data_IF_930612595466
#
_entry.id   IF_930612595466
#
_cell.length_a   1.000
_cell.length_b   1.000
_cell.length_c   1.000
_cell.angle_alpha   90.00
_cell.angle_beta   90.00
_cell.angle_gamma   90.00
#
_symmetry.space_group_name_H-M   'P 1'
#
loop_
_entity.id
_entity.type
_entity.pdbx_description
1 polymer ?
#
# COMPACT_ATOMS: atom_id res chain seq x y z
N UNK A 1 -23.23 23.05 13.86
CA UNK A 1 -22.59 21.43 13.25
C UNK A 1 -22.88 20.71 14.61
N UNK A 2 -23.68 20.83 15.52
CA UNK A 2 -24.02 20.30 16.78
C UNK A 2 -25.56 19.83 16.41
N UNK A 3 -25.88 21.03 16.60
CA UNK A 3 -27.64 20.79 15.98
C UNK A 3 -28.14 19.86 14.88
N UNK A 4 -26.94 20.68 13.71
CA UNK A 4 -27.34 19.71 11.94
C UNK A 4 -26.97 18.14 12.77
N UNK A 5 -26.09 17.91 13.37
CA UNK A 5 -25.46 15.86 13.34
C UNK A 5 -26.35 15.16 14.59
N UNK A 6 -27.20 16.26 15.84
CA UNK A 6 -27.79 15.72 16.91
C UNK A 6 -29.42 16.18 16.59
N UNK A 7 -29.55 16.86 16.34
CA UNK A 7 -30.94 17.45 16.59
C UNK A 7 -31.81 18.16 15.32
N UNK A 8 -31.20 18.06 14.17
CA UNK A 8 -31.77 18.80 13.23
C UNK A 8 -32.93 17.52 12.35
N UNK A 9 -31.82 15.99 12.57
CA UNK A 9 -32.46 15.60 12.17
C UNK A 9 -32.48 14.37 12.85
N UNK A 10 -33.57 13.33 13.24
CA UNK A 10 -33.63 12.07 14.09
C UNK A 10 -32.46 10.77 13.57
N UNK A 11 -31.63 10.17 14.57
CA UNK A 11 -31.14 9.42 14.17
C UNK A 11 -30.21 9.47 13.37
N UNK A 12 -29.56 10.83 12.72
CA UNK A 12 -28.44 11.03 11.64
C UNK A 12 -27.07 10.88 11.96
N UNK A 13 -26.54 10.43 13.49
CA UNK A 13 -25.69 10.47 13.96
C UNK A 13 -25.10 8.77 13.92
N UNK A 14 -26.64 7.86 13.94
CA UNK A 14 -26.81 6.83 13.67
C UNK A 14 -26.26 6.31 12.29
N UNK A 15 -26.33 6.96 11.26
CA UNK A 15 -25.92 6.86 10.02
C UNK A 15 -24.49 7.04 9.66
N UNK A 16 -23.86 7.16 10.77
CA UNK A 16 -22.37 7.49 10.48
C UNK A 16 -21.50 6.33 10.37
N UNK A 17 -21.09 6.31 9.40
CA UNK A 17 -19.92 4.43 9.08
C UNK A 17 -18.59 4.75 9.21
N UNK A 18 -17.99 6.34 8.75
CA UNK A 18 -16.54 6.83 8.85
C UNK A 18 -16.75 8.29 9.61
N UNK A 19 -15.67 8.59 10.19
CA UNK A 19 -15.78 9.55 10.73
C UNK A 19 -13.89 9.86 11.24
N UNK A 20 -13.77 11.02 11.09
CA UNK A 20 -12.83 11.70 11.40
C UNK A 20 -13.04 13.07 12.19
N UNK A 21 -12.04 13.14 13.12
CA UNK A 21 -11.98 14.21 14.03
C UNK A 21 -10.52 14.57 14.09
N UNK A 22 -10.19 15.28 13.45
CA UNK A 22 -8.47 15.86 13.66
C UNK A 22 -8.81 17.05 13.70
N UNK A 23 -7.88 17.84 14.57
CA UNK A 23 -7.68 19.12 15.06
C UNK A 23 -6.40 19.77 16.22
N UNK A 24 -6.09 20.63 15.28
CA UNK A 24 -4.69 20.87 15.56
C UNK A 24 -4.37 21.57 16.84
N UNK A 25 -5.54 22.33 17.13
CA UNK A 25 -6.27 23.27 18.31
C UNK A 25 -7.67 23.01 18.89
N UNK A 26 -7.91 21.91 20.02
CA UNK A 26 -8.99 21.38 20.23
C UNK A 26 -9.76 22.88 21.35
N UNK A 27 -11.37 22.66 20.85
CA UNK A 27 -11.51 24.05 21.73
C UNK A 27 -12.90 23.17 22.60
N UNK A 28 -13.18 23.64 23.85
CA UNK A 28 -14.20 22.82 24.80
C UNK A 28 -15.38 22.55 24.39
N UNK A 29 -15.82 23.50 23.12
CA UNK A 29 -17.35 23.06 22.58
C UNK A 29 -17.04 22.00 21.92
N UNK A 30 -15.96 21.53 20.95
CA UNK A 30 -15.83 20.49 19.87
C UNK A 30 -15.51 19.17 20.94
N UNK A 31 -15.29 19.29 22.00
CA UNK A 31 -14.94 17.86 22.68
C UNK A 31 -16.34 17.37 23.25
N UNK A 32 -17.38 18.19 23.51
CA UNK A 32 -18.76 17.74 24.32
C UNK A 32 -19.67 17.63 22.78
N UNK A 33 -19.35 17.82 21.59
CA UNK A 33 -19.53 17.53 20.15
C UNK A 33 -19.41 15.74 19.99
N UNK A 34 -17.90 15.64 20.00
CA UNK A 34 -17.29 14.61 19.90
C UNK A 34 -17.62 13.43 20.78
N UNK A 35 -17.47 13.98 22.16
CA UNK A 35 -18.61 13.11 22.90
C UNK A 35 -19.69 12.85 22.86
N UNK A 36 -20.90 13.68 22.22
CA UNK A 36 -22.20 13.09 21.84
C UNK A 36 -22.40 12.41 20.78
N UNK A 37 -21.32 12.69 20.03
CA UNK A 37 -21.53 12.47 18.21
C UNK A 37 -20.86 10.97 18.52
N UNK A 38 -20.12 10.41 19.68
CA UNK A 38 -19.70 9.10 19.33
C UNK A 38 -20.55 7.98 20.51
N UNK A 39 -21.43 8.68 21.33
CA UNK A 39 -22.80 7.92 21.72
C UNK A 39 -23.69 7.80 20.67
N UNK A 40 -23.93 8.56 20.36
CA UNK A 40 -24.96 8.29 19.27
C UNK A 40 -24.18 7.47 17.98
N UNK A 41 -23.19 7.33 17.53
CA UNK A 41 -22.93 6.84 16.18
C UNK A 41 -22.41 5.08 16.35
N UNK A 42 -23.48 4.28 16.81
CA UNK A 42 -23.75 3.08 17.30
C UNK A 42 -23.21 2.25 16.14
N UNK A 43 -22.95 2.64 14.57
CA UNK A 43 -23.02 2.34 13.10
C UNK A 43 -21.77 2.27 13.08
N UNK A 44 -20.71 2.94 13.79
CA UNK A 44 -19.14 3.62 13.44
C UNK A 44 -18.50 2.03 13.02
N UNK A 45 -17.91 2.23 11.61
CA UNK A 45 -16.81 1.33 11.61
C UNK A 45 -15.35 1.71 11.34
N UNK A 46 -15.54 3.07 10.99
CA UNK A 46 -13.96 3.80 10.79
C UNK A 46 -13.97 4.93 11.98
N UNK A 47 -13.12 5.15 12.63
CA UNK A 47 -12.58 6.57 13.24
C UNK A 47 -11.30 6.39 12.98
N UNK A 48 -10.78 7.73 12.70
CA UNK A 48 -9.67 8.95 12.94
C UNK A 48 -10.19 9.71 13.99
N UNK A 49 -9.04 9.73 15.20
CA UNK A 49 -9.60 10.33 16.12
C UNK A 49 -8.07 11.19 16.87
N UNK A 50 -7.99 12.34 16.83
CA UNK A 50 -6.98 13.10 17.61
C UNK A 50 -7.04 13.04 18.75
N UNK A 51 -5.89 12.14 19.30
CA UNK A 51 -6.32 11.82 21.35
C UNK A 51 -5.82 12.60 22.37
N UNK A 52 -5.52 14.09 21.99
CA UNK A 52 -6.13 14.50 22.53
C UNK A 52 -7.26 15.03 23.19
N UNK A 53 -8.44 14.32 22.27
CA UNK A 53 -9.74 14.61 22.73
C UNK A 53 -10.20 13.75 24.09
N UNK A 54 -9.31 12.80 23.96
CA UNK A 54 -9.48 11.43 25.21
C UNK A 54 -8.42 12.63 26.89
N UNK A 55 -7.32 12.86 26.52
CA UNK A 55 -6.77 13.89 27.25
C UNK A 55 -7.77 15.13 27.81
N UNK A 56 -8.68 15.40 27.11
CA UNK A 56 -9.57 16.93 27.40
C UNK A 56 -10.78 16.59 27.71
N UNK A 57 -11.25 15.21 27.80
CA UNK A 57 -12.42 14.78 28.07
C UNK A 57 -12.46 13.08 27.98
N UNK A 58 -12.06 12.74 29.35
CA UNK A 58 -12.11 11.18 29.18
C UNK A 58 -13.62 10.12 29.33
N UNK A 59 -14.58 11.09 29.36
CA UNK A 59 -15.99 10.50 28.76
C UNK A 59 -16.05 10.41 26.84
N UNK A 60 -15.15 10.88 26.40
CA UNK A 60 -14.77 10.76 24.96
C UNK A 60 -14.06 9.20 24.90
N UNK A 61 -13.34 8.80 25.91
CA UNK A 61 -12.88 7.43 25.93
C UNK A 61 -14.22 6.47 26.27
N UNK A 62 -14.73 6.76 27.20
CA UNK A 62 -16.06 6.13 27.33
C UNK A 62 -16.99 5.99 26.66
N UNK A 63 -17.04 7.12 25.68
CA UNK A 63 -18.22 6.55 24.56
C UNK A 63 -17.40 5.90 23.39
N UNK A 64 -16.38 6.13 23.31
CA UNK A 64 -15.35 5.09 22.26
C UNK A 64 -15.32 3.65 22.90
N UNK A 65 -15.12 3.60 23.88
CA UNK A 65 -14.91 2.03 24.59
C UNK A 65 -16.62 1.59 23.87
N UNK A 66 -17.62 1.96 24.28
CA UNK A 66 -18.92 1.34 24.23
C UNK A 66 -19.13 1.11 22.90
N UNK A 67 -18.95 1.84 22.05
CA UNK A 67 -18.99 1.42 20.47
C UNK A 67 -18.15 -0.27 20.44
N UNK A 68 -19.16 -0.83 19.16
CA UNK A 68 -19.32 -2.37 19.02
C UNK A 68 -18.63 -3.05 17.52
N UNK A 69 -19.10 -1.92 16.77
CA UNK A 69 -18.79 -2.03 15.25
C UNK A 69 -17.67 -1.46 14.87
N UNK A 70 -16.86 -0.79 15.48
CA UNK A 70 -15.31 -0.49 14.99
C UNK A 70 -14.64 -0.97 14.40
N UNK A 71 -13.94 -1.07 13.35
CA UNK A 71 -13.08 -2.87 12.49
C UNK A 71 -11.85 -1.71 12.17
N UNK A 72 -11.69 0.04 11.90
CA UNK A 72 -10.32 0.65 11.39
C UNK A 72 -10.45 1.23 12.86
N UNK A 73 -9.25 1.68 13.52
CA UNK A 73 -9.06 2.66 14.74
C UNK A 73 -8.03 3.86 14.23
N UNK A 74 -7.82 4.69 14.06
CA UNK A 74 -6.46 5.74 13.98
C UNK A 74 -6.47 6.62 14.96
N UNK A 75 -5.13 6.95 15.79
CA UNK A 75 -5.10 7.77 16.42
C UNK A 75 -4.11 8.92 16.12
N UNK A 76 -3.97 9.78 16.40
CA UNK A 76 -3.45 10.89 15.62
C UNK A 76 -2.72 11.91 17.04
N UNK A 77 -1.58 12.48 17.17
CA UNK A 77 -1.21 13.22 18.30
C UNK A 77 -1.95 12.96 19.04
N UNK A 78 -0.53 11.72 19.76
CA UNK A 78 -0.44 11.06 21.12
C UNK A 78 -0.12 11.79 22.47
N UNK A 79 -0.49 12.74 22.88
CA UNK A 79 0.59 13.17 23.97
C UNK A 79 0.67 12.64 25.54
N UNK A 80 0.22 11.41 25.44
CA UNK A 80 0.37 10.80 26.42
C UNK A 80 -0.02 9.18 26.74
N UNK A 81 -0.46 8.40 27.77
CA UNK A 81 -0.88 6.86 27.82
C UNK A 81 -2.75 6.74 27.83
N UNK A 82 -3.03 7.99 27.43
CA UNK A 82 -4.52 7.94 27.80
C UNK A 82 -5.25 7.31 26.58
N UNK A 83 -4.78 7.21 25.70
CA UNK A 83 -5.24 5.77 24.58
C UNK A 83 -5.21 4.85 25.02
N UNK A 84 -3.95 4.23 25.80
CA UNK A 84 -3.84 3.06 25.95
C UNK A 84 -4.37 2.71 26.95
N UNK A 85 -4.66 3.88 28.09
CA UNK A 85 -5.71 2.94 28.94
C UNK A 85 -7.35 2.85 28.29
N UNK A 86 -7.50 3.31 27.28
CA UNK A 86 -9.15 3.49 26.68
C UNK A 86 -9.13 2.19 25.53
N UNK A 87 -7.95 1.80 25.04
CA UNK A 87 -8.01 0.55 24.01
C UNK A 87 -8.31 -0.45 25.16
N UNK A 88 -7.96 -0.89 25.75
CA UNK A 88 -8.31 -2.44 26.36
C UNK A 88 -9.37 -2.34 26.76
N UNK A 89 -10.66 -1.41 27.52
CA UNK A 89 -11.58 -0.77 27.57
C UNK A 89 -12.67 -1.30 25.91
N UNK A 90 -12.39 -1.40 25.34
CA UNK A 90 -12.99 -1.14 23.92
C UNK A 90 -14.17 -2.32 23.40
N UNK A 91 -15.17 -2.45 23.67
CA UNK A 91 -15.84 -3.48 23.95
C UNK A 91 -16.17 -4.06 22.05
N UNK A 92 -15.94 -3.01 20.61
CA UNK A 92 -15.04 -3.65 19.43
C UNK A 92 -14.09 -4.39 19.28
N UNK A 93 -13.84 -4.90 18.00
CA UNK A 93 -12.97 -6.26 18.29
C UNK A 93 -12.38 -5.56 16.98
N UNK A 94 -11.54 -4.63 16.19
CA UNK A 94 -11.22 -3.60 15.50
C UNK A 94 -10.06 -4.54 14.59
N UNK A 95 -10.18 -4.88 13.26
CA UNK A 95 -9.26 -5.03 12.67
C UNK A 95 -7.70 -4.67 12.27
N UNK A 96 -7.76 -3.34 12.42
CA UNK A 96 -6.76 -2.16 11.97
C UNK A 96 -6.87 -1.24 13.20
N UNK A 97 -5.09 -1.12 13.41
CA UNK A 97 -5.38 -0.10 14.32
C UNK A 97 -4.23 0.73 13.76
N UNK A 98 -4.12 2.18 13.96
CA UNK A 98 -3.04 3.11 13.64
C UNK A 98 -2.44 3.92 14.65
N UNK A 99 -1.46 4.21 14.86
CA UNK A 99 -0.85 5.28 16.11
C UNK A 99 0.13 5.94 15.33
N UNK A 100 -0.10 7.30 15.17
CA UNK A 100 0.51 8.54 14.74
C UNK A 100 0.91 9.77 15.61
N UNK A 101 1.89 10.28 15.35
CA UNK A 101 2.79 11.30 16.07
C UNK A 101 2.81 11.19 17.42
N UNK A 102 3.16 10.46 18.36
CA UNK A 102 3.41 10.53 18.95
C UNK A 102 4.81 10.74 20.20
N UNK A 103 3.83 12.40 20.55
CA UNK A 103 4.94 13.18 21.61
C UNK A 103 5.49 13.29 22.31
N UNK A 104 5.69 12.23 23.14
CA UNK A 104 6.17 11.95 23.99
C UNK A 104 7.06 10.80 24.40
N UNK A 105 8.17 11.17 24.63
CA UNK A 105 9.39 9.90 24.90
C UNK A 105 9.54 9.46 26.02
N UNK A 106 8.62 8.19 26.42
CA UNK A 106 8.68 7.74 27.73
C UNK A 106 9.76 6.17 27.43
N UNK A 107 10.34 5.79 27.80
CA UNK A 107 11.14 3.94 28.29
C UNK A 107 10.01 3.31 27.74
N UNK A 108 10.30 2.69 27.33
CA UNK A 108 8.97 0.99 27.09
C UNK A 108 7.82 1.44 26.44
N UNK A 109 7.54 2.78 25.33
CA UNK A 109 6.03 2.71 25.04
C UNK A 109 5.43 1.68 23.88
N UNK A 110 7.05 0.95 23.22
CA UNK A 110 6.06 0.26 22.70
C UNK A 110 5.32 -1.22 23.36
N UNK A 111 6.68 -1.31 24.32
CA UNK A 111 5.48 -2.76 25.33
C UNK A 111 4.31 -2.10 25.98
N UNK A 112 4.28 -0.97 26.16
CA UNK A 112 2.68 0.10 26.39
C UNK A 112 1.49 -0.43 25.15
N UNK A 113 2.05 0.05 24.14
CA UNK A 113 1.19 0.01 23.00
C UNK A 113 1.02 -1.37 22.68
N UNK A 114 1.56 -2.91 22.58
CA UNK A 114 1.13 -4.09 22.34
C UNK A 114 0.59 -4.70 23.79
N UNK A 115 0.73 -3.78 24.52
CA UNK A 115 0.07 -4.10 25.90
C UNK A 115 -1.24 -4.54 25.71
N UNK A 116 -1.63 -2.66 25.49
CA UNK A 116 -3.12 -2.29 25.41
C UNK A 116 -3.66 -2.70 24.38
N UNK A 117 -3.38 -3.43 23.27
CA UNK A 117 -3.62 -4.15 22.11
C UNK A 117 -3.90 -5.68 21.96
N UNK A 118 -3.51 -6.35 23.28
CA UNK A 118 -3.71 -7.62 23.79
C UNK A 118 -4.67 -8.50 23.53
N UNK A 119 -5.75 -7.73 24.12
CA UNK A 119 -7.47 -7.56 23.83
C UNK A 119 -8.06 -7.91 22.40
N UNK A 120 -7.51 -7.13 21.26
CA UNK A 120 -7.58 -7.52 20.15
C UNK A 120 -7.07 -8.42 19.42
N UNK A 121 -8.56 -9.72 19.10
CA UNK A 121 -7.85 -10.96 18.88
C UNK A 121 -8.11 -11.00 17.64
N UNK A 122 -9.14 -9.90 16.71
CA UNK A 122 -9.13 -9.74 15.37
C UNK A 122 -8.13 -8.70 14.65
N UNK A 123 -7.24 -8.17 15.29
CA UNK A 123 -6.13 -7.04 14.80
C UNK A 123 -5.40 -7.82 13.60
N UNK A 124 -5.32 -7.31 12.49
CA UNK A 124 -4.51 -8.05 11.35
C UNK A 124 -3.50 -7.19 10.88
N UNK A 125 -3.94 -5.82 11.08
CA UNK A 125 -3.00 -4.90 10.57
C UNK A 125 -2.43 -3.88 11.42
N UNK A 126 -0.99 -3.48 11.88
CA UNK A 126 -0.69 -2.32 12.67
C UNK A 126 0.14 -1.21 12.02
N UNK A 127 -0.16 -0.35 12.17
CA UNK A 127 0.84 0.90 11.85
C UNK A 127 0.87 1.54 12.70
N UNK A 128 2.53 1.88 12.74
CA UNK A 128 3.10 2.84 14.04
C UNK A 128 3.53 3.66 12.99
N UNK A 129 3.99 5.07 13.41
CA UNK A 129 4.29 6.40 12.94
C UNK A 129 4.84 7.40 14.14
N UNK A 130 5.49 8.18 13.40
CA UNK A 130 6.26 9.39 14.11
C UNK A 130 6.04 8.79 15.58
N UNK A 131 7.41 7.66 15.94
CA UNK A 131 7.39 7.12 17.58
C UNK A 131 8.85 6.99 17.50
N UNK A 132 9.35 7.92 18.47
CA UNK A 132 10.89 8.37 19.01
C UNK A 132 10.96 8.10 20.17
N UNK A 133 11.31 6.74 20.74
CA UNK A 133 11.78 6.58 21.99
C UNK A 133 13.22 7.11 22.19
N UNK A 134 13.54 7.85 23.71
CA UNK A 134 14.67 8.77 24.11
C UNK A 134 15.25 7.15 24.15
N UNK A 135 16.81 6.85 23.64
CA UNK A 135 17.59 6.29 23.43
C UNK A 135 18.83 6.11 24.35
N UNK A 136 17.82 7.40 24.94
CA UNK A 136 19.81 7.84 25.81
C UNK A 136 20.46 6.71 27.03
N UNK A 137 19.80 6.03 27.80
CA UNK A 137 20.72 5.47 28.57
C UNK A 137 19.45 3.88 29.53
N UNK A 138 18.26 3.86 28.85
CA UNK A 138 17.91 2.72 29.10
C UNK A 138 18.31 1.18 28.90
N UNK A 139 18.64 1.07 29.94
CA UNK A 139 18.93 -0.53 30.70
C UNK A 139 17.52 -0.82 29.29
N UNK A 140 18.07 -2.00 28.37
CA UNK A 140 16.79 -2.35 27.24
C UNK A 140 16.05 -3.80 27.99
N UNK A 141 14.80 -3.28 28.10
CA UNK A 141 13.71 -4.15 29.00
C UNK A 141 14.28 -5.70 28.23
N UNK A 142 14.68 -6.60 28.88
CA UNK A 142 14.90 -7.67 28.57
C UNK A 142 14.07 -8.19 27.62
N UNK A 143 15.03 -8.37 26.77
CA UNK A 143 14.66 -9.90 25.82
C UNK A 143 13.35 -10.51 25.95
N UNK A 144 11.87 -10.50 25.44
CA UNK A 144 10.98 -11.68 25.54
C UNK A 144 10.10 -11.14 26.30
N UNK A 145 10.15 -9.61 27.48
CA UNK A 145 8.90 -9.16 28.16
C UNK A 145 7.55 -8.76 27.40
N UNK A 146 8.03 -8.43 26.49
CA UNK A 146 6.84 -7.41 25.71
C UNK A 146 5.60 -8.34 25.34
N UNK A 147 4.44 -8.26 24.94
CA UNK A 147 3.37 -8.50 24.84
C UNK A 147 3.70 -8.97 23.64
N UNK A 148 2.91 -10.34 23.26
CA UNK A 148 2.50 -11.54 22.20
C UNK A 148 1.77 -10.66 21.36
N UNK A 149 1.26 -10.37 20.10
CA UNK A 149 0.32 -10.17 19.36
C UNK A 149 0.69 -11.51 18.19
N UNK A 150 0.37 -12.68 18.31
CA UNK A 150 0.42 -13.48 17.32
C UNK A 150 -0.18 -13.30 15.87
N UNK A 151 -1.77 -12.43 16.30
CA UNK A 151 -2.79 -12.53 15.10
C UNK A 151 -2.62 -10.95 14.55
N UNK A 152 -1.46 -10.37 14.19
CA UNK A 152 -1.04 -9.30 13.82
C UNK A 152 -0.12 -9.93 12.41
N UNK A 153 -0.48 -9.67 11.22
CA UNK A 153 0.08 -10.25 9.71
C UNK A 153 0.27 -9.04 9.18
N UNK A 154 -0.21 -7.80 9.34
CA UNK A 154 0.60 -6.52 8.53
C UNK A 154 1.23 -5.28 9.56
N UNK A 155 2.38 -5.41 9.38
CA UNK A 155 3.11 -4.30 10.17
C UNK A 155 3.42 -2.91 9.42
N UNK A 156 2.81 -1.76 9.49
CA UNK A 156 3.27 -0.97 8.83
C UNK A 156 4.04 0.22 10.09
N UNK A 157 5.72 0.89 9.43
CA UNK A 157 6.71 1.34 10.51
C UNK A 157 7.03 2.41 9.81
N UNK A 158 6.55 4.35 9.87
CA UNK A 158 7.16 5.01 9.55
C UNK A 158 7.61 6.13 10.38
N UNK A 159 8.88 6.22 10.12
CA UNK A 159 9.45 7.97 10.72
C UNK A 159 9.52 7.08 12.52
N UNK A 160 9.95 6.25 12.54
CA UNK A 160 9.74 5.37 13.64
C UNK A 160 11.63 4.76 14.07
N UNK A 161 11.77 4.55 15.24
CA UNK A 161 13.53 4.35 15.95
C UNK A 161 13.04 2.55 16.54
N UNK A 162 13.61 1.68 16.06
CA UNK A 162 12.39 0.46 16.09
C UNK A 162 13.73 -0.69 16.64
N UNK A 163 13.40 -1.34 17.95
CA UNK A 163 13.83 -2.47 18.35
C UNK A 163 13.46 -3.83 18.02
N UNK A 164 13.97 -3.65 16.67
CA UNK A 164 13.82 -4.68 15.60
C UNK A 164 13.33 -6.27 16.35
N UNK A 165 14.38 -6.76 17.01
CA UNK A 165 13.95 -8.12 17.72
C UNK A 165 13.05 -8.61 18.23
N UNK A 166 12.60 -7.41 19.19
CA UNK A 166 11.51 -7.25 20.34
C UNK A 166 10.31 -7.62 19.46
N UNK A 167 10.34 -6.46 18.35
CA UNK A 167 8.93 -7.14 17.52
C UNK A 167 8.77 -7.89 16.34
N UNK A 168 10.38 -8.69 16.22
CA UNK A 168 9.75 -10.05 15.60
C UNK A 168 9.37 -11.19 16.30
N UNK A 169 9.84 -10.99 17.96
CA UNK A 169 9.42 -11.86 19.12
C UNK A 169 8.16 -11.43 19.22
N UNK A 170 7.35 -10.40 19.60
CA UNK A 170 6.04 -10.10 19.80
C UNK A 170 4.80 -9.76 18.95
N UNK A 171 5.28 -10.03 17.48
CA UNK A 171 4.77 -10.24 16.02
C UNK A 171 5.41 -11.15 14.89
N UNK A 172 5.58 -12.49 15.69
CA UNK A 172 5.69 -13.26 15.30
C UNK A 172 5.24 -13.99 13.83
N UNK A 173 4.15 -13.64 13.10
CA UNK A 173 3.31 -14.09 12.06
C UNK A 173 3.23 -12.90 11.07
N UNK A 174 3.97 -11.86 11.26
CA UNK A 174 3.93 -10.81 10.30
C UNK A 174 4.06 -11.43 8.82
N UNK A 175 3.15 -11.28 7.85
CA UNK A 175 3.75 -11.59 6.72
C UNK A 175 3.74 -10.36 5.52
N UNK A 176 3.23 -9.41 6.05
CA UNK A 176 3.31 -8.19 5.33
C UNK A 176 4.11 -7.52 6.17
N UNK A 177 4.99 -6.43 5.70
CA UNK A 177 5.86 -5.48 6.35
C UNK A 177 6.14 -4.27 4.96
N UNK A 178 5.85 -2.99 6.03
CA UNK A 178 6.45 -1.61 5.00
C UNK A 178 6.68 -1.15 5.92
N UNK A 179 7.54 -0.17 5.45
CA UNK A 179 8.58 0.70 5.60
C UNK A 179 9.04 2.00 5.16
N UNK A 180 8.85 2.87 5.94
CA UNK A 180 9.23 4.57 5.40
C UNK A 180 9.99 5.31 6.54
N UNK A 181 11.04 5.46 6.12
CA UNK A 181 12.09 6.65 7.40
C UNK A 181 12.35 5.89 8.39
N UNK A 182 12.48 4.52 8.67
CA UNK A 182 13.06 3.83 9.89
C UNK A 182 14.18 3.92 10.34
N UNK A 183 14.88 4.01 11.29
CA UNK A 183 16.18 4.03 12.06
C UNK A 183 15.91 2.64 12.91
N UNK A 184 16.43 1.51 12.15
CA UNK A 184 16.69 0.16 13.15
C UNK A 184 17.96 0.99 14.36
N UNK A 185 17.78 0.70 15.86
CA UNK A 185 18.57 1.69 16.46
C UNK A 185 19.76 -0.05 16.97
N UNK A 186 19.18 -0.56 16.27
CA UNK A 186 20.62 -1.51 16.59
C UNK A 186 20.80 -2.66 15.12
N UNK A 187 22.04 -2.83 15.57
CA UNK A 187 22.16 -4.11 14.17
C UNK A 187 21.45 -5.17 14.01
N UNK A 188 20.39 -5.30 13.18
CA UNK A 188 19.80 -6.38 12.88
C UNK A 188 20.19 -7.67 13.26
N UNK A 189 19.85 -7.99 14.41
CA UNK A 189 20.88 -9.54 14.82
C UNK A 189 20.35 -10.66 14.35
N UNK A 190 20.38 -10.49 12.64
CA UNK A 190 20.13 -11.42 12.12
C UNK A 190 18.13 -12.01 12.50
N UNK A 191 17.62 -11.42 12.92
CA UNK A 191 16.59 -11.83 13.69
C UNK A 191 15.28 -11.11 12.63
N UNK A 192 14.67 -12.13 11.97
CA UNK A 192 13.28 -11.90 10.91
C UNK A 192 12.32 -12.63 11.27
N UNK A 193 11.31 -11.94 10.57
CA UNK A 193 10.01 -12.63 10.47
C UNK A 193 9.59 -14.27 9.71
N UNK A 194 9.59 -15.28 10.04
CA UNK A 194 10.01 -16.20 9.38
C UNK A 194 8.86 -16.57 8.22
N UNK A 195 7.74 -16.17 8.36
CA UNK A 195 6.66 -15.99 7.23
C UNK A 195 6.95 -14.61 6.29
N UNK A 196 7.04 -13.54 7.11
CA UNK A 196 7.72 -12.64 5.72
C UNK A 196 7.66 -12.96 4.63
N UNK A 197 6.31 -12.65 3.75
CA UNK A 197 6.11 -12.51 2.53
C UNK A 197 6.53 -11.23 1.66
N UNK A 198 6.06 -10.61 1.97
CA UNK A 198 5.95 -8.91 1.35
C UNK A 198 6.12 -8.19 2.17
N UNK A 199 7.72 -7.24 1.57
CA UNK A 199 8.20 -5.99 2.04
C UNK A 199 7.97 -5.03 0.98
N UNK A 200 7.45 -3.86 1.28
CA UNK A 200 7.77 -2.63 1.07
C UNK A 200 8.39 -1.13 1.58
N UNK A 201 8.89 -0.46 0.49
CA UNK A 201 9.86 0.69 1.21
C UNK A 201 9.80 1.07 0.26
N UNK A 202 9.85 2.52 1.22
CA UNK A 202 9.55 3.62 0.80
C UNK A 202 10.31 5.03 0.92
N UNK A 203 11.76 4.83 1.17
CA UNK A 203 12.70 5.90 1.66
C UNK A 203 14.51 4.77 1.25
N UNK A 204 15.30 5.25 0.30
CA UNK A 204 16.56 4.96 -0.19
C UNK A 204 17.22 4.22 1.63
N UNK A 205 16.87 4.89 2.50
CA UNK A 205 17.82 4.80 3.65
C UNK A 205 17.13 3.22 4.35
N UNK A 206 15.63 2.85 4.07
CA UNK A 206 14.92 1.87 4.26
C UNK A 206 16.05 0.71 3.97
N UNK A 207 16.85 0.63 3.03
CA UNK A 207 17.04 -0.61 2.22
C UNK A 207 17.81 -1.27 2.63
N UNK A 208 19.07 -0.76 3.54
CA UNK A 208 19.47 -1.07 4.71
C UNK A 208 19.31 -2.45 5.32
N UNK A 209 17.96 -2.16 5.58
CA UNK A 209 17.34 -3.30 6.41
C UNK A 209 16.91 -4.41 5.52
N UNK A 210 16.88 -4.42 4.33
CA UNK A 210 16.79 -5.66 3.43
C UNK A 210 17.84 -6.63 2.87
N UNK A 211 19.08 -6.10 3.64
CA UNK A 211 20.33 -6.38 3.34
C UNK A 211 20.21 -7.81 4.49
N UNK A 212 19.46 -7.13 5.53
CA UNK A 212 19.64 -8.26 6.91
C UNK A 212 18.63 -8.95 6.50
N UNK A 213 17.00 -8.19 6.31
CA UNK A 213 16.02 -9.22 5.30
C UNK A 213 16.45 -10.75 5.14
N UNK A 214 15.66 -12.09 5.54
CA UNK A 214 15.45 -13.41 4.80
C UNK A 214 14.42 -12.90 3.07
N UNK A 215 14.90 -14.40 2.68
CA UNK A 215 14.33 -14.02 1.25
C UNK A 215 13.25 -14.04 1.43
N UNK A 216 11.85 -12.72 0.69
CA UNK A 216 10.85 -12.34 0.36
C UNK A 216 10.40 -12.70 -0.75
N UNK A 217 9.01 -13.11 -0.85
CA UNK A 217 8.16 -13.33 -1.91
C UNK A 217 7.66 -12.00 -3.07
N UNK A 218 7.64 -11.33 -2.34
CA UNK A 218 6.94 -9.70 -3.06
C UNK A 218 8.06 -8.84 -2.56
N UNK A 219 8.79 -8.10 -3.22
CA UNK A 219 9.68 -6.50 -2.72
C UNK A 219 9.28 -5.51 -3.58
N UNK A 220 8.77 -4.84 -2.70
CA UNK A 220 8.57 -3.43 -3.14
C UNK A 220 8.96 -2.19 -2.84
N UNK A 221 9.94 -1.74 -3.93
CA UNK A 221 10.74 -0.32 -3.77
C UNK A 221 9.96 0.89 -4.66
N UNK A 222 8.77 1.31 -3.81
CA UNK A 222 8.25 2.70 -4.30
C UNK A 222 9.35 3.91 -4.87
N UNK A 223 10.30 3.82 -4.46
CA UNK A 223 11.36 4.89 -5.15
C UNK A 223 12.11 4.63 -6.67
N UNK A 224 12.30 6.12 -7.14
CA UNK A 224 13.39 5.89 -8.00
C UNK A 224 14.63 5.22 -7.88
N UNK A 225 15.13 4.47 -8.23
CA UNK A 225 15.88 3.62 -7.57
C UNK A 225 17.39 4.34 -8.45
N UNK A 226 17.40 5.23 -9.42
CA UNK A 226 18.38 5.98 -9.91
C UNK A 226 18.19 7.27 -9.58
N UNK A 227 17.47 7.94 -8.79
CA UNK A 227 17.63 9.48 -8.24
C UNK A 227 19.05 9.30 -6.97
N UNK A 228 20.07 9.86 -7.18
CA UNK A 228 20.82 9.90 -6.39
C UNK A 228 20.19 10.75 -5.60
N UNK A 229 19.94 10.79 -3.99
CA UNK A 229 18.92 10.95 -3.47
C UNK A 229 19.42 12.57 -3.19
N UNK A 230 18.88 13.51 -3.39
CA UNK A 230 19.92 14.68 -2.86
C UNK A 230 19.76 14.71 -1.27
N UNK A 231 21.44 15.83 -0.90
CA UNK A 231 21.08 15.12 0.73
C UNK A 231 19.54 16.46 1.34
N UNK A 232 18.83 16.16 1.40
CA UNK A 232 17.37 16.59 1.82
C UNK A 232 17.49 16.40 3.26
N UNK A 233 17.76 17.68 3.98
CA UNK A 233 17.97 17.80 5.66
C UNK A 233 18.99 17.07 6.39
N UNK A 234 20.54 17.19 5.65
CA UNK A 234 21.32 17.11 6.81
C UNK A 234 21.91 16.15 7.08
N UNK A 235 21.51 14.64 6.57
CA UNK A 235 21.84 13.41 7.03
C UNK A 235 23.11 13.13 5.83
N UNK A 236 24.47 13.25 6.18
CA UNK A 236 25.03 12.78 5.56
C UNK A 236 25.36 11.25 4.95
N UNK A 237 25.33 11.10 3.84
CA UNK A 237 25.09 9.65 3.37
C UNK A 237 26.39 9.10 3.56
N UNK A 238 26.82 7.56 3.72
CA UNK A 238 27.55 7.03 3.34
C UNK A 238 28.57 7.36 2.25
N UNK A 239 29.71 7.39 2.12
CA UNK A 239 30.51 7.82 0.80
C UNK A 239 29.77 7.31 -0.12
N UNK A 240 29.83 8.63 -1.52
CA UNK A 240 28.58 8.47 -2.34
C UNK A 240 28.86 7.60 -3.65
N UNK A 241 30.15 6.44 -3.21
CA UNK A 241 30.35 5.48 -4.38
C UNK A 241 29.51 4.02 -3.62
N UNK A 242 29.42 4.16 -2.32
CA UNK A 242 28.91 2.95 -1.65
C UNK A 242 27.05 3.12 -2.39
N UNK A 243 26.25 3.60 -2.60
CA UNK A 243 24.85 4.09 -2.73
C UNK A 243 24.51 3.15 -3.76
N UNK A 244 25.34 3.54 -5.23
CA UNK A 244 24.64 2.86 -6.44
C UNK A 244 24.36 1.11 -6.10
N UNK A 245 25.03 0.51 -5.03
CA UNK A 245 24.81 -0.93 -5.43
C UNK A 245 23.85 -1.43 -4.29
N UNK A 246 23.50 -0.93 -3.38
CA UNK A 246 22.78 -0.86 -2.07
C UNK A 246 21.51 -1.19 -2.81
N UNK A 247 20.18 -1.02 -3.37
CA UNK A 247 19.34 -1.53 -4.07
C UNK A 247 19.47 -2.88 -4.48
N UNK A 248 20.38 -3.26 -5.28
CA UNK A 248 20.56 -4.33 -6.33
C UNK A 248 21.23 -5.41 -4.72
N UNK A 249 22.00 -5.32 -4.13
CA UNK A 249 22.26 -5.98 -2.81
C UNK A 249 21.07 -6.26 -2.62
N UNK A 250 20.29 -5.58 -1.94
CA UNK A 250 18.91 -5.52 -1.42
C UNK A 250 17.73 -6.65 -1.76
N UNK A 251 17.72 -6.62 -3.17
CA UNK A 251 17.09 -7.57 -4.29
C UNK A 251 17.72 -8.80 -4.49
N UNK A 252 19.17 -8.94 -4.45
CA UNK A 252 20.15 -10.14 -4.46
C UNK A 252 19.51 -11.19 -3.01
N UNK A 253 19.96 -9.92 -1.87
CA UNK A 253 18.95 -10.35 -0.31
C UNK A 253 17.68 -11.25 -0.40
N UNK A 254 16.96 -10.14 -0.94
CA UNK A 254 15.68 -10.80 -1.15
C UNK A 254 15.01 -11.79 -2.03
N UNK A 255 16.17 -12.00 -2.91
CA UNK A 255 15.46 -13.00 -4.15
C UNK A 255 13.88 -12.90 -4.27
N UNK A 256 13.35 -12.19 -4.84
CA UNK A 256 12.05 -12.09 -5.45
C UNK A 256 11.49 -12.81 -6.21
N UNK A 257 10.18 -13.19 -6.04
CA UNK A 257 9.13 -13.30 -7.35
C UNK A 257 8.19 -12.79 -7.99
N UNK A 258 8.02 -11.72 -6.95
CA UNK A 258 7.47 -10.68 -7.34
C UNK A 258 8.03 -9.46 -7.18
N UNK A 259 8.47 -8.61 -8.00
CA UNK A 259 9.16 -6.97 -7.82
C UNK A 259 8.56 -6.05 -8.74
N UNK A 260 7.90 -4.96 -8.02
CA UNK A 260 7.79 -3.70 -8.09
C UNK A 260 8.48 -2.83 -7.36
N UNK A 261 8.86 -1.83 -8.63
CA UNK A 261 9.82 -0.81 -8.65
C UNK A 261 9.31 0.54 -9.22
N UNK A 262 10.16 1.68 -8.57
CA UNK A 262 9.43 2.84 -9.44
C UNK A 262 11.13 3.27 -10.21
N UNK A 263 11.52 3.58 -11.43
CA UNK A 263 12.44 4.52 -12.17
C UNK A 263 12.08 5.75 -13.07
N UNK A 264 13.07 6.26 -13.05
CA UNK A 264 12.97 7.46 -14.11
C UNK A 264 13.27 7.09 -15.12
N UNK A 265 12.55 7.94 -16.18
CA UNK A 265 13.16 7.21 -17.76
C UNK A 265 14.84 7.95 -18.41
N UNK A 266 15.46 8.22 -17.17
CA UNK A 266 16.81 8.58 -17.59
C UNK A 266 18.02 7.51 -16.80
N UNK A 267 17.36 6.01 -16.29
CA UNK A 267 18.08 4.97 -15.65
C UNK A 267 18.57 4.48 -17.09
N UNK A 268 20.17 4.57 -16.66
CA UNK A 268 20.86 3.71 -17.90
C UNK A 268 20.37 2.08 -17.80
N UNK A 269 20.45 1.21 -19.03
CA UNK A 269 20.13 0.07 -19.40
C UNK A 269 21.21 -1.40 -18.24
N UNK A 270 21.87 -0.35 -18.35
CA UNK A 270 23.32 -1.52 -17.51
C UNK A 270 22.55 -1.93 -15.83
N UNK A 271 21.88 -0.60 -15.06
CA UNK A 271 21.46 -0.67 -13.85
C UNK A 271 20.37 -1.90 -14.09
N UNK A 272 20.12 -1.91 -15.32
CA UNK A 272 18.35 -3.35 -15.40
C UNK A 272 19.17 -4.73 -15.40
N UNK A 273 20.42 -4.27 -16.21
CA UNK A 273 21.35 -5.81 -16.48
C UNK A 273 21.91 -6.01 -15.00
N UNK A 274 21.81 -5.00 -14.65
CA UNK A 274 23.14 -5.42 -13.01
C UNK A 274 21.20 -5.98 -12.59
N UNK A 275 20.26 -5.72 -12.15
CA UNK A 275 19.42 -5.88 -11.47
C UNK A 275 19.51 -7.43 -12.12
N UNK A 276 19.14 -7.54 -12.95
CA UNK A 276 19.33 -9.30 -13.72
C UNK A 276 19.87 -10.00 -13.43
N UNK A 277 21.16 -10.02 -13.93
CA UNK A 277 22.98 -10.76 -13.06
C UNK A 277 22.54 -10.93 -11.90
N UNK A 278 21.85 -10.02 -10.72
CA UNK A 278 22.79 -10.26 -9.66
C UNK A 278 21.55 -10.91 -8.73
N UNK A 279 20.13 -11.49 -8.92
CA UNK A 279 19.40 -12.31 -8.31
C UNK A 279 17.78 -12.49 -8.76
N UNK A 280 17.59 -12.12 -9.93
CA UNK A 280 16.35 -12.36 -10.62
C UNK A 280 15.83 -13.69 -11.24
N UNK A 281 17.03 -14.52 -10.79
CA UNK A 281 16.39 -16.44 -11.39
C UNK A 281 14.87 -16.80 -11.03
N UNK A 282 14.41 -16.59 -10.06
CA UNK A 282 13.15 -16.63 -9.55
C UNK A 282 12.13 -15.76 -9.97
N UNK A 283 12.38 -14.81 -10.42
CA UNK A 283 11.51 -13.73 -10.88
C UNK A 283 10.24 -14.38 -11.57
N UNK A 284 9.17 -13.89 -11.65
CA UNK A 284 8.20 -14.30 -12.22
C UNK A 284 7.16 -13.22 -12.71
N UNK A 285 6.79 -12.17 -11.97
CA UNK A 285 6.49 -10.81 -11.91
C UNK A 285 7.43 -9.84 -11.89
N UNK A 286 6.98 -9.00 -12.43
CA UNK A 286 7.79 -7.78 -12.45
C UNK A 286 6.46 -6.40 -13.00
N UNK A 287 6.53 -5.68 -12.13
CA UNK A 287 5.72 -3.83 -12.11
C UNK A 287 6.80 -3.10 -11.83
N UNK A 288 6.42 -2.21 -13.27
CA UNK A 288 7.21 -0.96 -13.10
C UNK A 288 6.43 0.27 -12.90
N UNK A 289 6.81 1.18 -11.85
CA UNK A 289 6.39 2.29 -12.34
C UNK A 289 7.06 3.27 -12.95
N UNK A 290 7.27 3.58 -14.33
CA UNK A 290 7.87 4.33 -15.14
C UNK A 290 7.38 5.76 -15.14
N UNK A 291 8.44 6.85 -14.49
CA UNK A 291 8.36 8.08 -14.56
C UNK A 291 9.21 8.99 -15.80
N UNK A 292 8.32 9.26 -16.35
CA UNK A 292 8.46 9.95 -17.50
C UNK A 292 9.07 11.22 -17.57
N UNK A 293 10.37 11.82 -17.51
CA UNK A 293 10.89 13.09 -17.84
C UNK A 293 9.95 13.62 -18.54
N UNK A 294 9.98 15.00 -18.64
CA UNK A 294 9.46 15.89 -20.01
C UNK A 294 10.06 15.38 -21.31
N UNK A 295 10.73 14.56 -21.15
CA UNK A 295 11.43 14.00 -22.86
C UNK A 295 10.48 12.95 -23.33
N UNK A 296 10.53 13.03 -24.75
CA UNK A 296 8.78 11.92 -25.39
C UNK A 296 9.98 10.39 -25.86
N UNK A 297 11.35 10.42 -24.79
CA UNK A 297 12.48 9.40 -25.27
C UNK A 297 11.81 8.07 -24.37
N UNK A 298 11.45 8.21 -23.17
CA UNK A 298 10.68 7.07 -22.44
C UNK A 298 10.11 6.31 -22.77
N UNK A 299 9.29 5.87 -24.30
CA UNK A 299 9.26 5.37 -24.79
C UNK A 299 9.85 3.80 -25.18
N UNK A 300 11.27 4.41 -26.08
CA UNK A 300 12.31 4.18 -26.64
C UNK A 300 13.10 3.20 -24.86
N UNK A 301 13.21 3.85 -23.91
CA UNK A 301 13.61 3.71 -23.03
C UNK A 301 12.63 2.53 -22.51
N UNK A 302 11.58 2.48 -22.69
CA UNK A 302 10.60 0.98 -22.11
C UNK A 302 11.03 -0.02 -23.18
N UNK A 303 11.24 0.11 -24.31
CA UNK A 303 11.72 -0.75 -25.58
C UNK A 303 12.83 -1.36 -25.26
N UNK A 304 14.15 -0.33 -25.00
CA UNK A 304 15.00 -1.08 -25.21
C UNK A 304 15.28 -1.61 -23.72
N UNK A 305 14.72 -1.52 -22.86
CA UNK A 305 14.92 -1.86 -21.21
C UNK A 305 14.45 -3.58 -21.34
N UNK A 306 12.73 -3.60 -22.04
CA UNK A 306 12.12 -4.59 -21.83
C UNK A 306 12.90 -5.95 -22.87
N UNK A 307 13.80 -5.47 -23.35
CA UNK A 307 14.61 -6.07 -24.20
C UNK A 307 15.45 -7.33 -23.53
N UNK A 308 16.12 -6.44 -21.93
CA UNK A 308 17.18 -7.10 -21.25
C UNK A 308 16.25 -7.87 -20.66
N UNK A 309 14.82 -8.20 -20.40
CA UNK A 309 14.12 -9.28 -19.98
C UNK A 309 14.20 -10.15 -20.48
N UNK A 310 15.07 -10.54 -21.60
CA UNK A 310 15.59 -12.01 -22.37
C UNK A 310 16.05 -12.54 -21.18
N UNK A 311 17.10 -12.47 -20.19
CA UNK A 311 17.85 -12.82 -19.23
C UNK A 311 17.21 -13.06 -18.01
N UNK A 312 15.66 -13.22 -17.94
CA UNK A 312 15.67 -13.74 -16.61
C UNK A 312 14.06 -14.23 -16.88
N UNK A 313 13.42 -15.17 -16.25
CA UNK A 313 12.59 -16.32 -16.45
C UNK A 313 11.00 -15.22 -16.08
N UNK A 314 11.03 -13.87 -16.52
CA UNK A 314 9.91 -13.01 -16.51
C UNK A 314 8.54 -13.65 -16.77
N UNK A 315 7.35 -13.89 -16.11
CA UNK A 315 6.39 -14.41 -17.26
C UNK A 315 5.12 -13.33 -17.17
N UNK A 316 5.35 -12.43 -16.25
CA UNK A 316 4.48 -11.06 -16.43
C UNK A 316 4.94 -10.32 -16.17
N UNK A 317 5.16 -8.81 -17.14
CA UNK A 317 5.44 -7.65 -17.04
C UNK A 317 4.44 -6.50 -17.08
N UNK A 318 4.45 -5.45 -15.83
CA UNK A 318 3.44 -4.65 -15.90
C UNK A 318 3.84 -3.19 -16.07
N UNK A 319 3.47 -2.21 -16.47
CA UNK A 319 4.16 -0.66 -16.54
C UNK A 319 3.00 -0.16 -16.64
N UNK A 320 3.40 0.79 -15.33
CA UNK A 320 2.12 2.26 -14.90
C UNK A 320 3.33 3.21 -15.63
N UNK A 321 2.83 4.05 -16.94
CA UNK A 321 3.97 5.18 -17.00
C UNK A 321 3.06 6.53 -16.30
N UNK A 322 3.63 7.51 -15.49
CA UNK A 322 3.17 8.10 -15.02
C UNK A 322 3.98 9.26 -16.26
N UNK A 323 2.86 10.48 -16.98
CA UNK A 323 3.33 11.09 -17.52
C UNK A 323 3.75 12.79 -17.11
N UNK A 324 4.38 13.17 -17.53
CA UNK A 324 4.77 14.41 -16.85
C UNK A 324 4.11 15.37 -17.24
N UNK A 325 2.91 15.65 -18.20
CA UNK A 325 1.73 16.63 -18.51
C UNK A 325 0.47 15.90 -18.94
N UNK A 326 -0.78 16.48 -18.86
CA UNK A 326 -2.32 16.28 -19.37
C UNK A 326 -2.33 16.11 -20.78
N UNK A 327 -1.24 16.81 -21.29
CA UNK A 327 -1.63 17.11 -22.77
C UNK A 327 -1.52 15.82 -23.48
N UNK A 328 -0.48 15.22 -23.02
CA UNK A 328 0.25 13.78 -24.27
C UNK A 328 -0.77 12.90 -24.33
N UNK A 329 -1.79 12.63 -23.59
CA UNK A 329 -2.81 11.59 -22.91
C UNK A 329 -3.04 10.47 -24.26
N UNK A 330 -3.80 10.97 -24.93
CA UNK A 330 -4.50 10.24 -25.95
C UNK A 330 -3.87 9.42 -27.80
N UNK A 331 -3.01 10.66 -27.81
CA UNK A 331 -1.72 10.00 -29.02
C UNK A 331 -0.42 9.29 -29.10
N UNK A 332 -0.02 9.19 -27.34
CA UNK A 332 0.77 8.74 -27.07
C UNK A 332 0.14 7.30 -27.09
N UNK A 333 -1.20 6.58 -26.20
CA UNK A 333 -1.83 5.45 -25.95
C UNK A 333 -1.71 4.50 -27.72
N UNK A 334 -2.53 4.83 -28.63
CA UNK A 334 -2.48 3.95 -29.93
C UNK A 334 -0.82 3.69 -30.41
N UNK A 335 -0.05 5.06 -30.07
CA UNK A 335 1.57 4.77 -30.58
C UNK A 335 2.45 3.96 -29.73
N UNK A 336 1.91 4.01 -28.17
CA UNK A 336 2.28 2.68 -27.73
C UNK A 336 2.17 1.38 -27.21
N UNK A 337 0.90 1.65 -27.72
CA UNK A 337 0.06 -0.12 -28.00
C UNK A 337 1.12 -0.86 -29.51
N UNK A 338 1.01 0.13 -30.83
CA UNK A 338 1.49 -0.44 -31.67
C UNK A 338 3.25 -0.82 -31.70
N UNK A 339 4.09 0.11 -30.94
CA UNK A 339 5.22 -0.04 -30.68
C UNK A 339 5.42 -1.16 -29.93
N UNK A 340 4.94 -1.14 -28.54
CA UNK A 340 4.91 -2.37 -27.69
C UNK A 340 4.39 -3.56 -28.16
N UNK A 341 3.49 -3.82 -29.36
CA UNK A 341 3.10 -4.95 -29.78
C UNK A 341 4.30 -5.47 -30.52
N UNK A 342 4.97 -4.14 -31.17
CA UNK A 342 6.21 -4.59 -32.52
C UNK A 342 7.03 -5.63 -31.17
N UNK A 343 7.36 -4.66 -30.30
CA UNK A 343 8.40 -5.27 -29.20
C UNK A 343 8.19 -6.14 -28.65
N UNK A 344 6.91 -6.50 -28.32
CA UNK A 344 6.84 -7.77 -27.46
C UNK A 344 6.88 -9.13 -28.29
N UNK A 345 7.28 -8.64 -29.44
CA UNK A 345 7.09 -10.15 -30.49
C UNK A 345 8.77 -10.58 -30.73
N UNK A 346 9.61 -9.19 -30.52
CA UNK A 346 10.96 -9.60 -30.72
C UNK A 346 12.07 -9.76 -29.34
N UNK A 347 11.13 -9.57 -28.19
CA UNK A 347 11.84 -9.81 -26.95
C UNK A 347 11.01 -10.29 -25.50
N UNK A 348 12.31 -11.43 -25.24
CA UNK A 348 11.91 -12.23 -24.10
C UNK A 348 11.20 -13.31 -24.27
N UNK A 349 11.78 -14.70 -24.57
CA UNK A 349 10.91 -15.67 -24.43
C UNK A 349 10.59 -16.15 -23.51
N UNK A 350 10.10 -15.61 -22.66
CA UNK A 350 9.77 -16.23 -21.39
C UNK A 350 8.29 -15.52 -21.16
N UNK A 351 8.05 -14.15 -21.18
CA UNK A 351 6.79 -13.59 -21.38
C UNK A 351 5.74 -14.13 -22.06
N UNK A 352 4.81 -13.93 -21.16
CA UNK A 352 3.62 -14.49 -21.53
C UNK A 352 2.43 -13.49 -21.46
N UNK A 353 2.69 -12.27 -20.09
CA UNK A 353 1.89 -11.26 -20.45
C UNK A 353 2.21 -10.27 -20.13
N UNK A 354 1.78 -9.16 -20.78
CA UNK A 354 2.55 -7.71 -20.45
C UNK A 354 0.73 -6.66 -19.84
N UNK A 355 0.66 -5.99 -19.32
CA UNK A 355 0.40 -5.16 -18.72
C UNK A 355 0.74 -3.21 -19.04
N UNK A 356 0.30 -2.40 -19.75
CA UNK A 356 0.20 -0.78 -19.36
C UNK A 356 -0.97 -0.63 -19.04
N UNK A 357 -0.77 0.53 -18.23
CA UNK A 357 -1.68 2.09 -17.94
C UNK A 357 -0.59 3.22 -18.17
N UNK A 358 -1.70 4.24 -18.71
CA UNK A 358 -1.15 5.70 -17.78
C UNK A 358 -1.58 6.31 -16.70
N UNK A 359 -1.27 6.13 -15.88
CA UNK A 359 -1.48 7.10 -14.76
C UNK A 359 -1.92 8.63 -15.04
N UNK A 360 -3.31 8.40 -14.82
CA UNK A 360 -4.47 10.20 -15.24
C UNK A 360 -4.69 10.40 -13.94
N UNK A 361 -4.24 9.57 -12.86
CA UNK A 361 -4.34 10.82 -11.33
C UNK A 361 -3.58 12.13 -11.59
N UNK A 362 -4.48 13.42 -11.83
CA UNK A 362 -3.93 14.43 -11.61
C UNK A 362 -3.41 14.90 -10.00
N UNK A 363 -2.93 13.97 -8.99
CA UNK A 363 -2.78 14.46 -7.96
C UNK A 363 -1.21 14.88 -7.62
N UNK A 364 -1.40 16.16 -8.11
CA UNK A 364 -0.11 17.01 -8.06
C UNK A 364 -0.05 17.61 -7.09
N UNK A 365 -0.99 17.36 -6.13
CA UNK A 365 -1.09 18.16 -4.51
C UNK A 365 -0.43 16.76 -3.71
N UNK A 366 1.18 17.05 -3.07
CA UNK A 366 1.61 16.11 -3.21
C UNK A 366 1.05 14.94 -1.60
N UNK A 367 0.12 14.70 -1.40
CA UNK A 367 -0.71 13.89 -0.37
C UNK A 367 -0.33 12.52 -1.42
N UNK A 368 0.81 11.50 -0.70
CA UNK A 368 0.85 9.99 -0.95
C UNK A 368 -0.04 9.30 -0.78
N UNK A 369 -0.37 8.84 -1.98
CA UNK A 369 -1.55 7.71 -1.22
C UNK A 369 -1.15 6.78 -0.02
N UNK A 370 -2.45 7.08 0.78
CA UNK A 370 -1.65 5.77 1.98
C UNK A 370 -1.43 4.79 1.77
N UNK A 371 -1.70 4.25 0.80
CA UNK A 371 -2.06 2.64 0.35
C UNK A 371 -1.61 2.66 -0.86
N UNK A 372 -0.13 1.74 -1.72
CA UNK A 372 0.24 1.55 -2.80
C UNK A 372 -0.24 0.16 -3.11
N UNK A 373 -1.32 -0.02 -2.60
CA UNK A 373 -1.92 -1.03 -2.93
C UNK A 373 -3.36 -0.75 -3.91
N UNK A 374 -3.58 0.45 -3.19
CA UNK A 374 -4.92 1.16 -3.68
C UNK A 374 -4.23 2.11 -5.24
N UNK A 375 -3.32 2.02 -5.12
CA UNK A 375 -2.72 3.33 -6.12
C UNK A 375 -2.55 2.81 -7.80
N UNK A 376 -2.86 1.66 -7.68
CA UNK A 376 -3.12 0.46 -9.07
C UNK A 376 -4.64 0.24 -9.41
N UNK A 377 -5.88 0.69 -8.13
CA UNK A 377 -7.20 0.59 -8.06
C UNK A 377 -7.95 1.55 -9.78
N UNK A 378 -7.58 2.70 -9.39
CA UNK A 378 -7.90 3.60 -10.28
C UNK A 378 -7.19 3.44 -11.89
N UNK A 379 -6.27 2.32 -12.17
CA UNK A 379 -5.63 2.89 -13.30
C UNK A 379 -6.41 2.01 -14.16
N UNK A 380 -6.38 1.75 -15.68
CA UNK A 380 -7.07 1.02 -16.66
C UNK A 380 -5.30 0.55 -16.97
N UNK A 381 -5.39 -0.63 -16.98
CA UNK A 381 -4.27 -1.26 -17.90
C UNK A 381 -5.12 -2.45 -18.83
N UNK A 382 -4.46 -1.98 -19.99
CA UNK A 382 -4.77 -2.60 -20.96
C UNK A 382 -3.79 -3.61 -21.10
N UNK A 383 -4.36 -4.97 -21.39
CA UNK A 383 -3.61 -6.11 -21.00
C UNK A 383 -3.39 -7.08 -22.37
N UNK A 384 -2.46 -7.35 -22.61
CA UNK A 384 -1.73 -8.41 -23.68
C UNK A 384 -1.58 -9.82 -23.62
N UNK A 385 -1.76 -11.16 -24.39
CA UNK A 385 -0.89 -12.33 -23.69
C UNK A 385 -0.37 -12.78 -25.31
N UNK A 386 0.82 -13.01 -24.75
CA UNK A 386 1.74 -13.65 -25.54
C UNK A 386 1.65 -15.05 -25.79
N UNK A 387 1.62 -15.23 -26.93
CA UNK A 387 1.50 -17.05 -27.10
C UNK A 387 2.60 -17.49 -28.24
N UNK A 388 2.83 -18.73 -28.41
CA UNK A 388 3.94 -19.27 -29.27
C UNK A 388 5.46 -19.09 -28.73
N UNK A 389 6.43 -19.48 -29.94
CA UNK A 389 7.36 -19.49 -29.48
C UNK A 389 8.50 -19.20 -31.04
N UNK A 390 9.70 -18.05 -30.24
CA UNK A 390 10.37 -17.46 -31.07
C UNK A 390 9.44 -16.67 -32.52
N UNK A 391 10.03 -17.00 -33.64
CA UNK A 391 8.88 -16.60 -34.90
C UNK A 391 7.59 -16.62 -35.14
N UNK A 392 7.49 -17.64 -34.27
CA UNK A 392 5.71 -17.64 -34.17
C UNK A 392 5.08 -16.66 -33.07
N UNK A 393 6.04 -16.02 -32.45
CA UNK A 393 4.76 -15.37 -31.31
C UNK A 393 3.68 -14.68 -31.77
N UNK A 394 2.70 -14.72 -30.95
CA UNK A 394 1.72 -13.94 -31.76
C UNK A 394 1.26 -13.49 -30.14
N UNK A 395 0.87 -11.99 -30.30
CA UNK A 395 0.57 -10.80 -29.02
C UNK A 395 -0.95 -10.76 -29.53
N UNK A 396 -1.84 -10.65 -28.53
CA UNK A 396 -3.21 -10.50 -28.64
C UNK A 396 -3.55 -9.99 -27.22
N UNK A 397 -4.23 -8.94 -27.70
CA UNK A 397 -5.24 -7.91 -26.57
C UNK A 397 -6.38 -8.85 -25.76
N UNK A 398 -6.26 -8.96 -24.18
CA UNK A 398 -7.24 -9.68 -23.69
C UNK A 398 -7.76 -8.44 -22.80
N UNK A 399 -9.45 -9.30 -22.02
CA UNK A 399 -9.85 -8.34 -20.95
C UNK A 399 -8.99 -8.15 -20.03
N UNK A 400 -9.24 -6.73 -19.42
CA UNK A 400 -8.84 -6.63 -18.32
C UNK A 400 -8.83 -7.40 -16.84
N UNK A 401 -10.04 -7.60 -16.64
CA UNK A 401 -10.26 -8.82 -15.92
C UNK A 401 -10.04 -10.25 -15.97
N UNK A 402 -9.32 -10.48 -17.13
CA UNK A 402 -8.36 -11.90 -17.22
C UNK A 402 -6.98 -11.43 -16.53
N UNK A 403 -6.59 -10.06 -17.15
CA UNK A 403 -5.12 -9.85 -16.57
C UNK A 403 -4.85 -9.81 -15.51
N UNK A 404 -5.57 -9.06 -14.78
CA UNK A 404 -5.53 -9.03 -13.60
C UNK A 404 -5.84 -10.18 -13.02
N UNK A 405 -6.52 -11.34 -13.17
CA UNK A 405 -6.64 -12.36 -12.54
C UNK A 405 -5.38 -13.49 -12.58
N UNK A 406 -4.62 -13.24 -13.43
CA UNK A 406 -3.58 -13.53 -13.94
C UNK A 406 -2.31 -13.21 -13.21
N UNK A 407 -2.69 -11.80 -12.76
CA UNK A 407 -1.00 -11.03 -12.08
C UNK A 407 -1.61 -11.47 -10.46
N UNK A 408 -3.28 -11.55 -9.86
CA UNK A 408 -3.71 -11.91 -8.46
C UNK A 408 -2.73 -13.06 -8.74
N UNK A 409 -3.05 -14.36 -9.39
CA UNK A 409 -2.58 -15.63 -9.54
C UNK A 409 -0.93 -15.56 -9.04
N UNK A 410 -0.31 -14.70 -9.52
CA UNK A 410 1.30 -14.37 -9.67
C UNK A 410 1.48 -14.07 -8.15
N UNK A 411 0.46 -13.06 -7.46
CA UNK A 411 0.94 -12.78 -6.09
C UNK A 411 0.66 -13.21 -5.04
N UNK A 412 -0.03 -14.33 -5.01
CA UNK A 412 -0.95 -15.02 -4.33
C UNK A 412 -1.03 -17.03 -4.44
N UNK A 413 -0.05 -17.48 -4.79
CA UNK A 413 0.49 -18.17 -4.81
C UNK A 413 0.54 -19.70 -3.85
N UNK A 414 -0.51 -19.33 -2.69
CA UNK A 414 -0.79 -19.86 -1.87
C UNK A 414 -2.77 -20.55 -1.70
N UNK A 415 -3.45 -18.86 -1.71
CA UNK A 415 -4.77 -18.53 -1.60
C UNK A 415 -5.87 -19.23 -2.65
N UNK A 416 -5.25 -20.15 -3.61
CA UNK A 416 -6.40 -20.76 -4.53
C UNK A 416 -6.92 -21.62 -4.46
N UNK A 417 -6.86 -22.07 -3.01
CA UNK A 417 -7.76 -23.48 -2.57
C UNK A 417 -8.78 -22.39 -1.67
N UNK A 418 -9.16 -21.12 -2.04
CA UNK A 418 -10.38 -20.59 -1.06
C UNK A 418 -11.69 -19.71 -1.65
N UNK A 419 -10.89 -19.27 -2.82
CA UNK A 419 -11.80 -18.41 -3.92
C UNK A 419 -12.52 -18.71 -4.57
N UNK A 420 -14.07 -18.49 -3.70
CA UNK A 420 -15.03 -19.14 -4.44
C UNK A 420 -15.45 -17.70 -5.59
N UNK A 421 -14.90 -18.06 -7.08
CA UNK A 421 -15.15 -17.22 -8.23
C UNK A 421 -16.14 -16.33 -8.06
N UNK A 422 -17.32 -16.61 -7.85
CA UNK A 422 -18.60 -16.85 -8.49
C UNK A 422 -19.27 -15.40 -8.12
N UNK A 423 -18.51 -14.46 -7.40
CA UNK A 423 -19.22 -13.04 -7.11
C UNK A 423 -18.52 -11.66 -8.01
N UNK A 424 -19.51 -11.43 -8.49
CA UNK A 424 -19.61 -11.03 -9.78
C UNK A 424 -19.36 -9.32 -9.44
N UNK A 425 -19.00 -8.94 -8.65
CA UNK A 425 -17.95 -7.50 -8.36
C UNK A 425 -17.18 -6.66 -9.09
N UNK A 426 -16.47 -7.47 -9.77
CA UNK A 426 -14.80 -7.38 -10.81
C UNK A 426 -15.52 -6.96 -12.09
N UNK A 427 -16.98 -7.12 -12.45
CA UNK A 427 -17.42 -6.78 -13.61
C UNK A 427 -18.58 -5.75 -13.67
N UNK A 428 -18.78 -4.89 -12.40
CA UNK A 428 -19.55 -3.98 -12.68
C UNK A 428 -18.79 -2.81 -12.62
N UNK A 429 -17.52 -2.33 -13.06
CA UNK A 429 -17.01 -1.20 -13.09
C UNK A 429 -17.15 -0.36 -14.24
N UNK A 430 -17.89 -1.15 -15.11
CA UNK A 430 -18.15 -1.05 -16.66
C UNK A 430 -19.45 -0.11 -16.62
N UNK A 431 -19.31 1.07 -15.65
CA UNK A 431 -20.58 1.77 -15.93
C UNK A 431 -20.44 2.20 -17.23
N UNK A 432 -21.67 1.88 -18.11
CA UNK A 432 -22.53 2.64 -18.90
C UNK A 432 -22.02 4.14 -19.14
N UNK A 433 -21.50 4.33 -20.16
CA UNK A 433 -21.34 6.15 -20.69
C UNK A 433 -22.06 5.68 -21.97
N UNK A 434 -22.99 5.21 -21.87
CA UNK A 434 -24.14 5.30 -23.77
C UNK A 434 -25.48 6.60 -23.84
N UNK A 435 -25.07 7.98 -24.21
CA UNK A 435 -25.99 8.85 -24.46
C UNK A 435 -27.35 8.59 -24.36
N UNK A 436 -28.06 9.25 -23.61
CA UNK A 436 -29.61 9.17 -23.29
C UNK A 436 -29.92 9.60 -24.56
N UNK A 437 -30.77 8.61 -25.21
CA UNK A 437 -31.91 8.88 -25.96
C UNK A 437 -32.88 7.33 -25.93
N UNK A 438 -33.78 7.51 -25.30
CA UNK A 438 -35.14 6.44 -24.51
C UNK A 438 -35.67 6.50 -26.33
N UNK A 439 -36.08 4.97 -26.71
CA UNK A 439 -37.07 4.74 -27.78
C UNK A 439 -38.15 4.35 -26.56
N UNK A 440 -39.23 5.55 -27.75
CA UNK A 440 -40.73 4.93 -26.69
C UNK A 440 -41.42 3.67 -26.95
N UNK A 441 -42.14 3.13 -26.32
CA UNK A 441 -42.81 1.99 -26.52
C UNK A 441 -43.16 1.66 -27.97
N UNK A 442 -43.46 0.37 -27.87
CA UNK A 442 -44.24 0.11 -29.46
C UNK A 442 -45.74 0.33 -28.93
N UNK A 443 -46.87 0.95 -29.52
CA UNK A 443 -48.50 0.44 -29.34
C UNK A 443 -48.93 -0.81 -30.36
N UNK A 444 -48.76 -1.76 -29.89
CA UNK A 444 -49.64 -2.84 -30.51
C UNK A 444 -50.86 -3.67 -29.88
N UNK A 445 -52.05 -2.67 -30.32
CA UNK A 445 -53.21 -3.72 -30.05
C UNK A 445 -54.29 -3.07 -30.68
N UNK A 446 -54.72 -3.26 -32.39
CA UNK A 446 -55.86 -4.22 -32.04
C UNK A 446 -55.65 -4.58 -34.31
N UNK A 447 -56.19 -5.49 -34.80
CA UNK A 447 -57.40 -6.32 -34.98
C UNK A 447 -58.43 -7.35 -34.94
N UNK A 448 -59.43 -7.16 -34.41
CA UNK A 448 -60.48 -8.33 -34.60
C UNK A 448 -60.35 -8.62 -35.96
N UNK A 449 -60.67 -10.02 -35.75
CA UNK A 449 -61.65 -11.11 -37.05
C UNK A 449 -62.51 -11.62 -36.27
N UNK A 450 -63.64 -11.06 -36.63
CA UNK A 450 -65.27 -12.24 -37.18
C UNK A 450 -66.26 -11.56 -37.62
N UNK A 451 -66.48 -12.32 -38.76
CA UNK A 451 -66.91 -13.04 -39.89
C UNK A 451 -66.95 -12.15 -40.85
#
# INVERSE_FOLDING_TARGET
MHAYMLSDIPNRARRIVDLTIIQYRVESQLTILAKDLLTEAVNLRKLCLDAMFLQLDPRIGDALAALQRLQFVWFTGIPNDCCFSTLPRMRSNPSRIHLTDIDYHEAGIYSSILSSLASFTNLRTLRLADIFESSLESDAAPLGSWTKLPQVQCLILADCNIPWSNFVDSLPNVRSLEIQYTNPEIEIDRKFWPELRRLNIYRPFDICIVDALCPVHWLIIALPLDINPEPDYGYKYPDEEDWELEPLNAIRAALPMVFCFTVTSSVDTTMLEDLIETGLQRLTLVDVNLLLNDDPDGIQWLAANICVLHLVPVVCLRALIKPPRTQWTIRLDEMLKKAVSTMLRATAPSLRYFAFALDHSSTLDGEEPEYIDDCHQGNRFTWWQITGTEAAREVREIPTWQGERVRQYLLDVESITELDWDDAFVAQTDVNWTSGRAPLPPTSSWPWRSP
#
